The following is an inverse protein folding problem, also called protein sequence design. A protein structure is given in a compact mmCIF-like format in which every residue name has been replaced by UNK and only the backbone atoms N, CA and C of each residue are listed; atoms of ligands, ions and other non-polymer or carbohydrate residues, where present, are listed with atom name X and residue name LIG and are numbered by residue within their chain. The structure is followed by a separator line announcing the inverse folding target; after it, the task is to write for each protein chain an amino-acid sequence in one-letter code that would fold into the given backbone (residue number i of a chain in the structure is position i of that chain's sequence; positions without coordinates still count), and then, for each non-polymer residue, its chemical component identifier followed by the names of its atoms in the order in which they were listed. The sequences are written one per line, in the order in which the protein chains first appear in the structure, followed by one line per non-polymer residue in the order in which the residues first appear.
data_IF_246574283411
#
_entry.id   IF_246574283411
#
_cell.length_a   1.000
_cell.length_b   1.000
_cell.length_c   1.000
_cell.angle_alpha   90.00
_cell.angle_beta   90.00
_cell.angle_gamma   90.00
#
_symmetry.space_group_name_H-M   'P 1'
#
loop_
_entity.id
_entity.type
_entity.pdbx_description
1 polymer ?
#
# COMPACT_ATOMS: atom_id res chain seq x y z
N UNK A 1 -4.83 16.38 11.32
CA UNK A 1 -6.36 16.12 10.56
C UNK A 1 -6.21 16.24 8.93
N UNK A 2 -6.06 14.59 8.15
CA UNK A 2 -5.75 14.88 7.00
C UNK A 2 -6.94 14.44 6.12
N UNK A 3 -7.61 13.91 6.90
CA UNK A 3 -9.35 13.42 5.76
C UNK A 3 -9.96 14.83 6.07
N UNK A 4 -10.24 15.19 7.05
CA UNK A 4 -11.18 16.52 7.31
C UNK A 4 -11.23 17.48 6.07
N UNK A 5 -10.08 17.56 5.54
CA UNK A 5 -9.93 18.78 4.07
C UNK A 5 -10.55 18.22 2.40
N UNK A 6 -11.27 17.06 2.59
CA UNK A 6 -11.39 16.50 1.52
C UNK A 6 -12.82 16.12 1.32
N UNK A 7 -13.23 17.21 1.97
CA UNK A 7 -14.98 17.51 1.54
C UNK A 7 -15.63 17.04 2.45
N UNK A 8 -17.23 16.36 2.79
CA UNK A 8 -17.80 16.32 3.47
C UNK A 8 -18.40 14.43 2.79
N UNK A 9 -18.41 13.66 4.23
CA UNK A 9 -18.32 12.17 4.19
C UNK A 9 -19.08 11.64 5.12
N UNK A 10 -20.04 10.30 5.23
CA UNK A 10 -20.52 10.25 6.34
C UNK A 10 -19.69 8.47 6.69
N UNK A 11 -19.37 8.01 7.95
CA UNK A 11 -19.08 6.76 8.17
C UNK A 11 -20.69 6.22 8.85
N UNK A 12 -20.32 4.67 8.14
CA UNK A 12 -21.55 3.88 9.02
C UNK A 12 -20.65 2.60 9.31
N UNK A 13 -20.79 2.21 10.56
CA UNK A 13 -20.52 1.09 10.84
C UNK A 13 -21.02 0.09 10.35
N UNK A 14 -20.60 -1.31 10.07
CA UNK A 14 -21.20 -2.65 8.97
C UNK A 14 -21.53 -3.65 10.08
N UNK A 15 -20.15 -3.57 10.55
CA UNK A 15 -19.87 -4.88 11.08
C UNK A 15 -18.12 -4.96 12.44
N UNK A 16 -18.33 -5.68 13.34
CA UNK A 16 -17.15 -5.29 14.28
C UNK A 16 -15.44 -5.20 13.07
N UNK A 17 -14.95 -4.03 13.28
CA UNK A 17 -13.62 -3.74 12.22
C UNK A 17 -14.15 -3.35 10.94
N UNK A 18 -15.78 -3.58 10.61
CA UNK A 18 -16.10 -2.72 8.71
C UNK A 18 -16.63 -1.72 8.68
N UNK A 19 -16.63 -0.43 8.12
CA UNK A 19 -17.04 0.67 8.07
C UNK A 19 -17.22 1.00 6.74
N UNK A 20 -18.47 0.92 6.14
CA UNK A 20 -18.76 2.18 5.09
C UNK A 20 -18.37 3.71 5.04
N UNK A 21 -17.59 4.26 4.04
CA UNK A 21 -16.94 5.72 4.08
C UNK A 21 -18.25 6.26 2.75
N UNK A 22 -19.29 6.86 3.13
CA UNK A 22 -19.66 7.57 1.85
C UNK A 22 -19.01 8.76 1.69
N UNK A 23 -18.81 9.61 0.17
CA UNK A 23 -18.58 10.45 0.07
C UNK A 23 -19.53 11.46 -0.56
N UNK A 24 -19.43 12.43 -0.68
CA UNK A 24 -20.57 13.30 -1.37
C UNK A 24 -19.96 13.28 -3.04
N UNK A 25 -18.60 13.18 -3.13
CA UNK A 25 -17.82 13.72 -4.13
C UNK A 25 -16.88 12.81 -4.83
N UNK A 26 -17.12 12.30 -6.12
CA UNK A 26 -15.96 10.80 -6.37
C UNK A 26 -14.44 11.48 -6.20
N UNK A 27 -14.31 12.93 -6.69
CA UNK A 27 -12.94 13.36 -6.44
C UNK A 27 -12.40 13.15 -5.15
N UNK A 28 -13.10 13.30 -4.24
CA UNK A 28 -12.33 13.02 -2.52
C UNK A 28 -12.46 12.01 -2.13
N UNK A 29 -13.30 10.69 -2.97
CA UNK A 29 -13.01 9.35 -2.29
C UNK A 29 -12.31 8.71 -3.35
N UNK A 30 -11.54 9.22 -4.62
CA UNK A 30 -10.37 8.93 -5.38
C UNK A 30 -9.49 9.73 -4.98
N UNK A 31 -9.31 10.73 -4.54
CA UNK A 31 -8.02 11.00 -3.69
C UNK A 31 -7.83 10.79 -2.17
N UNK A 32 -8.96 10.28 -1.70
CA UNK A 32 -8.57 9.44 -0.40
C UNK A 32 -7.81 7.87 -0.50
N UNK A 33 -8.30 7.44 -1.80
CA UNK A 33 -8.01 5.95 -2.08
C UNK A 33 -6.46 6.00 -2.53
N UNK A 34 -6.26 6.56 -3.49
CA UNK A 34 -4.68 7.24 -4.13
C UNK A 34 -3.87 7.74 -2.91
N UNK A 35 -3.99 8.49 -2.04
CA UNK A 35 -3.07 8.71 -0.74
C UNK A 35 -2.78 8.25 0.34
N UNK A 36 -3.55 6.80 -0.01
CA UNK A 36 -3.04 5.80 1.47
C UNK A 36 -1.50 6.15 1.29
N UNK A 37 -1.14 5.12 2.48
CA UNK A 37 -1.76 4.33 3.54
C UNK A 37 -2.48 5.19 4.44
N UNK A 38 -3.47 4.85 5.35
CA UNK A 38 -4.03 5.36 6.89
C UNK A 38 -3.81 5.15 7.66
N UNK A 39 -3.36 5.61 8.70
CA UNK A 39 -3.41 5.59 9.82
C UNK A 39 -3.96 6.62 11.00
N UNK A 40 -4.89 5.60 11.39
CA UNK A 40 -5.48 6.30 12.30
C UNK A 40 -5.34 5.84 13.83
N UNK A 41 -5.14 6.75 14.43
CA UNK A 41 -4.40 6.11 16.03
C UNK A 41 -3.80 4.80 16.23
N UNK A 42 -2.70 5.21 15.41
CA UNK A 42 -1.88 3.14 15.22
C UNK A 42 -2.39 2.52 14.46
N UNK A 43 -3.62 2.53 14.04
CA UNK A 43 -4.51 1.05 13.28
C UNK A 43 -4.52 1.49 12.28
N UNK A 44 -3.90 0.44 11.47
CA UNK A 44 -3.87 0.85 9.65
C UNK A 44 -4.94 0.78 8.96
N UNK A 45 -5.83 1.38 8.43
CA UNK A 45 -6.80 1.47 7.73
C UNK A 45 -6.65 1.47 6.13
N UNK A 46 -7.16 -0.58 5.74
CA UNK A 46 -7.07 -0.82 4.44
C UNK A 46 -8.61 0.01 3.85
N UNK A 47 -8.44 0.37 2.51
CA UNK A 47 -9.54 1.13 1.88
C UNK A 47 -9.62 0.21 1.14
N UNK A 48 -10.81 0.21 0.33
CA UNK A 48 -11.27 -0.27 -0.97
C UNK A 48 -12.59 0.14 -1.48
N UNK A 49 -13.05 0.21 -2.85
CA UNK A 49 -13.89 1.15 -3.68
C UNK A 49 -14.65 -0.44 -3.45
N UNK A 50 -16.03 0.15 -2.53
CA UNK A 50 -17.34 -0.67 -2.59
C UNK A 50 -17.58 -0.96 -4.06
N UNK A 51 -18.21 -2.50 -4.35
CA UNK A 51 -18.88 -2.67 -5.42
C UNK A 51 -20.18 -3.94 -4.78
N UNK A 52 -21.06 -3.56 -6.04
CA UNK A 52 -22.57 -4.47 -5.30
C UNK A 52 -21.81 -5.95 -5.40
N UNK A 53 -22.31 -6.65 -4.43
CA UNK A 53 -22.07 -8.19 -3.73
C UNK A 53 -20.94 -8.17 -3.06
N UNK A 54 -20.02 -7.18 -2.72
CA UNK A 54 -19.04 -7.09 -1.57
C UNK A 54 -19.65 -7.47 -0.55
N UNK A 55 -18.91 -8.97 -0.14
CA UNK A 55 -19.19 -8.72 1.30
C UNK A 55 -18.51 -8.01 2.51
N UNK A 56 -19.24 -7.59 3.52
CA UNK A 56 -19.11 -6.22 4.31
C UNK A 56 -18.55 -7.52 5.50
N UNK A 57 -18.30 -8.44 5.69
CA UNK A 57 -17.56 -9.01 6.90
C UNK A 57 -15.82 -8.93 6.96
N UNK A 58 -15.16 -8.84 7.76
CA UNK A 58 -13.75 -8.64 8.02
C UNK A 58 -13.15 -10.32 7.72
N UNK A 59 -13.89 -11.32 7.75
CA UNK A 59 -13.36 -12.59 7.84
C UNK A 59 -12.59 -12.93 6.15
N UNK A 60 -13.60 -11.93 5.03
CA UNK A 60 -13.09 -12.60 3.91
C UNK A 60 -11.94 -11.50 3.26
N UNK A 61 -11.32 -10.79 4.28
CA UNK A 61 -10.11 -9.97 3.77
C UNK A 61 -8.97 -10.57 3.65
N UNK A 62 -8.78 -11.72 3.29
CA UNK A 62 -7.61 -12.40 2.77
C UNK A 62 -6.34 -11.68 2.84
N UNK A 63 -6.73 -10.89 1.94
CA UNK A 63 -5.32 -9.64 1.28
C UNK A 63 -5.58 -8.04 1.08
N UNK A 64 -4.45 -7.26 1.56
CA UNK A 64 -4.71 -6.03 1.53
C UNK A 64 -3.43 -4.95 1.04
N UNK A 65 -4.22 -4.05 0.36
CA UNK A 65 -2.86 -3.43 -0.15
C UNK A 65 -2.50 -2.38 0.45
N UNK A 66 -1.16 -2.22 0.56
CA UNK A 66 -0.22 -1.80 1.37
C UNK A 66 0.85 -1.09 1.11
N UNK A 67 0.82 0.56 1.29
CA UNK A 67 2.09 1.05 0.39
C UNK A 67 3.12 0.63 1.47
N UNK A 68 4.38 0.09 0.88
CA UNK A 68 5.62 -0.30 1.72
C UNK A 68 6.59 0.87 0.83
N UNK A 69 7.73 1.49 2.12
CA UNK A 69 8.52 2.07 1.32
C UNK A 69 9.52 1.44 1.17
N UNK A 70 10.44 0.98 0.31
CA UNK A 70 11.65 0.24 0.07
C UNK A 70 13.16 1.54 0.36
N UNK A 71 13.84 1.14 1.06
CA UNK A 71 14.66 2.23 1.47
C UNK A 71 16.59 1.39 0.76
N UNK A 72 17.31 2.30 0.50
CA UNK A 72 18.80 1.80 0.06
C UNK A 72 18.21 1.16 -1.16
N UNK A 73 17.60 1.23 -1.71
CA UNK A 73 17.24 0.37 -3.04
C UNK A 73 18.33 0.50 -4.00
N UNK A 74 19.37 -0.91 -4.52
CA UNK A 74 20.13 -0.58 -5.44
C UNK A 74 19.81 0.10 -7.02
N UNK A 75 20.71 1.08 -7.49
CA UNK A 75 20.40 1.89 -8.39
C UNK A 75 19.75 0.95 -9.96
N UNK A 76 21.09 0.04 -10.06
CA UNK A 76 20.33 -1.06 -11.01
C UNK A 76 19.28 -2.02 -10.89
N UNK A 77 18.65 -1.84 -10.03
CA UNK A 77 16.81 -2.35 -9.42
C UNK A 77 16.09 -1.18 -9.43
N UNK A 78 15.95 0.18 -9.73
CA UNK A 78 15.55 1.17 -10.08
C UNK A 78 14.48 1.07 -11.45
N UNK A 79 14.08 -0.28 -11.72
CA UNK A 79 12.90 -0.33 -13.10
C UNK A 79 11.90 -0.85 -12.48
N UNK A 80 10.88 -1.09 -12.93
CA UNK A 80 9.33 -1.20 -13.08
C UNK A 80 9.69 -3.03 -12.35
N UNK A 81 10.61 -3.48 -13.35
CA UNK A 81 11.05 -5.26 -13.14
C UNK A 81 11.50 -5.47 -11.54
N UNK A 82 12.85 -4.71 -11.43
CA UNK A 82 13.40 -4.35 -9.92
C UNK A 82 12.97 -4.20 -9.03
N UNK A 83 11.39 -3.32 -8.51
CA UNK A 83 11.37 -3.05 -7.81
C UNK A 83 9.86 -4.11 -7.32
N UNK A 84 9.28 -4.68 -8.50
CA UNK A 84 8.55 -5.47 -8.29
C UNK A 84 9.18 -6.89 -7.76
N UNK A 85 10.13 -6.78 -8.60
CA UNK A 85 11.03 -8.60 -8.15
C UNK A 85 11.00 -8.31 -6.17
N UNK A 86 11.86 -6.98 -5.57
CA UNK A 86 12.01 -6.58 -4.27
C UNK A 86 10.60 -6.95 -3.56
N UNK A 87 9.62 -5.86 -4.20
CA UNK A 87 8.49 -6.62 -2.87
C UNK A 87 7.54 -7.14 -3.33
N UNK A 88 8.16 -8.17 -4.46
CA UNK A 88 7.45 -9.61 -4.33
C UNK A 88 6.99 -10.37 -3.50
N UNK A 89 8.53 -10.64 -2.57
CA UNK A 89 9.11 -10.97 -1.51
C UNK A 89 7.86 -11.03 -0.12
N UNK A 90 7.21 -9.69 -0.38
CA UNK A 90 5.91 -9.14 0.83
C UNK A 90 4.87 -9.94 0.46
N UNK A 91 4.44 -9.92 -0.81
CA UNK A 91 3.50 -10.36 -1.95
C UNK A 91 2.97 -10.19 -2.94
N UNK A 92 2.15 -9.37 -4.21
CA UNK A 92 1.85 -9.81 -5.59
C UNK A 92 1.93 -7.46 -5.27
N UNK A 93 3.03 -7.05 -5.66
CA UNK A 93 3.17 -6.09 -6.93
C UNK A 93 1.91 -5.38 -7.55
N UNK A 94 1.24 -3.85 -6.88
CA UNK A 94 0.18 -3.43 -7.86
C UNK A 94 0.41 -2.37 -8.25
N UNK A 95 1.58 -1.38 -7.70
CA UNK A 95 1.45 -0.03 -8.23
C UNK A 95 2.75 0.64 -7.59
N UNK A 96 3.35 1.70 -8.31
CA UNK A 96 4.29 2.53 -8.31
C UNK A 96 3.70 4.16 -7.94
N UNK A 97 3.67 4.64 -6.84
CA UNK A 97 3.78 5.83 -6.91
C UNK A 97 4.17 6.80 -8.00
N UNK A 98 3.77 7.98 -8.59
CA UNK A 98 4.72 8.96 -9.12
C UNK A 98 5.88 9.32 -8.96
N UNK A 99 6.37 9.78 -7.94
CA UNK A 99 7.85 10.18 -7.83
C UNK A 99 8.64 8.58 -7.85
N UNK A 100 8.35 7.33 -7.42
CA UNK A 100 9.27 6.23 -7.79
C UNK A 100 9.05 6.07 -9.28
N UNK A 101 8.43 6.40 -9.90
CA UNK A 101 7.96 5.51 -11.56
C UNK A 101 8.89 6.68 -12.28
N UNK A 102 8.63 8.00 -11.87
CA UNK A 102 9.57 8.71 -12.57
C UNK A 102 11.23 9.01 -12.71
N UNK A 103 11.16 8.46 -11.52
CA UNK A 103 12.97 8.42 -10.64
C UNK A 103 13.08 9.64 -10.09
N UNK A 104 11.98 10.33 -9.90
CA UNK A 104 12.15 12.30 -9.63
C UNK A 104 13.19 12.22 -8.00
N UNK A 105 12.74 11.26 -7.15
CA UNK A 105 14.13 11.06 -6.42
C UNK A 105 14.50 9.51 -6.01
N UNK A 106 15.71 9.44 -5.39
CA UNK A 106 15.86 8.00 -5.34
C UNK A 106 16.41 7.52 -4.09
N UNK A 107 16.05 8.63 -2.88
CA UNK A 107 15.98 8.53 -1.95
C UNK A 107 15.43 7.17 -0.86
N UNK A 108 14.15 6.59 -1.92
CA UNK A 108 13.58 5.68 -1.49
C UNK A 108 12.21 4.95 -2.70
N UNK A 109 11.68 4.11 -2.65
CA UNK A 109 10.71 3.82 -4.05
C UNK A 109 9.45 3.11 -2.79
N UNK A 110 8.22 3.92 -3.30
CA UNK A 110 7.16 3.62 -2.65
C UNK A 110 6.02 2.54 -3.91
N UNK A 111 5.70 1.36 -3.32
CA UNK A 111 5.60 0.56 -4.11
C UNK A 111 4.09 -0.06 -3.13
N UNK A 112 2.81 -0.12 -3.78
CA UNK A 112 1.46 -0.67 -3.04
C UNK A 112 1.64 -2.24 -3.42
N UNK A 113 1.59 -3.24 -2.44
CA UNK A 113 1.72 -4.59 -2.32
C UNK A 113 0.27 -5.19 -1.93
N UNK A 114 -0.23 -5.81 -2.51
CA UNK A 114 -1.22 -6.93 -1.94
C UNK A 114 -1.07 -8.04 -1.11
N UNK A 115 -0.64 -7.72 0.40
CA UNK A 115 -0.20 -8.77 1.03
C UNK A 115 -1.16 -9.17 1.64
N UNK A 116 -1.23 -10.63 2.25
CA UNK A 116 -1.86 -11.39 3.09
C UNK A 116 -1.94 -10.70 4.51
N UNK A 117 -3.12 -10.48 5.34
CA UNK A 117 -3.82 -9.55 6.20
C UNK A 117 -2.86 -10.39 7.16
N UNK A 118 -2.54 -11.27 7.80
CA UNK A 118 -1.83 -12.06 8.24
C UNK A 118 -0.47 -12.09 8.08
N UNK A 119 0.23 -11.68 7.43
CA UNK A 119 1.77 -11.58 6.84
C UNK A 119 2.31 -10.73 8.15
N UNK A 120 3.52 -10.99 8.54
CA UNK A 120 4.64 -9.69 9.41
C UNK A 120 5.20 -9.06 8.49
N UNK A 121 5.38 -7.84 8.90
CA UNK A 121 5.98 -6.67 7.97
C UNK A 121 7.62 -7.16 8.36
N UNK A 122 8.54 -7.40 7.33
CA UNK A 122 9.94 -7.38 7.56
C UNK A 122 10.45 -5.72 7.76
N UNK A 123 11.85 -5.85 8.75
CA UNK A 123 12.27 -4.72 8.53
C UNK A 123 13.27 -4.49 7.96
N UNK A 124 13.69 -5.60 6.53
CA UNK A 124 14.26 -5.57 5.39
C UNK A 124 14.37 -6.98 5.11
N UNK A 125 14.65 -6.79 3.77
CA UNK A 125 14.78 -7.58 2.51
C UNK A 125 16.27 -7.76 2.00
N UNK A 126 16.53 -9.35 2.16
CA UNK A 126 18.18 -9.61 1.52
C UNK A 126 17.91 -10.27 0.12
N UNK A 127 18.39 -9.65 -0.75
CA UNK A 127 18.64 -9.64 -1.91
C UNK A 127 20.04 -11.12 -2.54
N UNK A 128 19.69 -11.36 -3.60
CA UNK A 128 20.90 -12.09 -3.55
C UNK A 128 21.13 -11.57 -5.51
N UNK A 129 22.24 -11.25 -5.45
CA UNK A 129 22.75 -10.64 -6.71
C UNK A 129 23.43 -11.54 -7.67
N UNK A 130 23.23 -11.06 -9.32
CA UNK A 130 23.58 -12.17 -10.15
C UNK A 130 25.17 -12.60 -9.87
N UNK A 131 26.00 -11.58 -9.00
CA UNK A 131 27.54 -12.03 -9.09
C UNK A 131 27.73 -12.72 -7.93
N UNK A 132 27.01 -13.03 -7.25
CA UNK A 132 26.74 -14.01 -5.95
C UNK A 132 26.98 -12.76 -4.76
N UNK A 133 26.80 -11.22 -4.98
CA UNK A 133 26.84 -10.89 -3.52
C UNK A 133 25.47 -10.75 -2.87
N UNK A 134 24.97 -10.10 -1.89
CA UNK A 134 24.22 -9.73 -1.12
C UNK A 134 23.81 -8.00 -0.83
N UNK A 135 22.86 -7.83 -1.01
CA UNK A 135 22.60 -6.59 -0.87
C UNK A 135 21.19 -6.37 0.56
N UNK A 136 21.04 -5.30 1.40
CA UNK A 136 20.26 -5.45 2.21
C UNK A 136 19.13 -4.42 1.83
N UNK A 137 17.76 -4.23 1.60
CA UNK A 137 16.91 -2.80 1.36
C UNK A 137 15.77 -2.93 2.72
N UNK A 138 15.68 -1.93 2.91
CA UNK A 138 15.14 -1.76 4.73
C UNK A 138 12.89 -1.89 3.56
N UNK A 139 12.20 -1.85 4.68
CA UNK A 139 11.14 -2.09 4.45
C UNK A 139 10.42 -0.79 5.57
#
# INVERSE_FOLDING_TARGET
RKLGQVGSFSFHSVSSGVFLIKFDNFQARDWVLDNGPWDIWGYHIALRKWTKGMSLRLEECNSIPIWVKLLNVPLHLWSKLGLSYISSVLGRPLYMDAPTTNRKSLTFARVCVDMLASSSFPNSITLDLDDGSTTEVGV
#
